data_IF_015334665728
#
_entry.id   IF_015334665728
#
_cell.length_a   1.000
_cell.length_b   1.000
_cell.length_c   1.000
_cell.angle_alpha   90.00
_cell.angle_beta   90.00
_cell.angle_gamma   90.00
#
_symmetry.space_group_name_H-M   'P 1'
#
loop_
_entity.id
_entity.type
_entity.pdbx_description
1 polymer ?
#
# COMPACT_ATOMS: atom_id res chain seq x y z
N UNK A 1 12.38 19.81 -0.33
CA UNK A 1 11.57 18.67 -0.54
C UNK A 1 11.04 18.17 0.69
N UNK A 2 9.76 18.28 0.74
CA UNK A 2 9.10 17.54 2.23
C UNK A 2 9.35 16.15 2.09
N UNK A 3 10.06 15.99 2.82
CA UNK A 3 10.30 14.01 3.09
C UNK A 3 8.85 13.68 4.24
N UNK A 4 8.25 13.20 3.39
CA UNK A 4 6.85 12.47 4.22
C UNK A 4 7.56 10.78 4.89
N UNK A 5 8.17 11.33 5.92
CA UNK A 5 8.52 9.81 6.51
C UNK A 5 7.70 8.72 6.34
N UNK A 6 7.62 7.40 6.03
CA UNK A 6 6.91 6.36 5.65
C UNK A 6 6.36 5.41 6.88
N UNK A 7 7.01 6.01 8.11
CA UNK A 7 6.50 5.73 9.54
C UNK A 7 5.08 6.86 10.11
N UNK A 8 4.85 7.79 9.44
CA UNK A 8 3.99 9.03 9.83
C UNK A 8 2.71 8.38 9.50
N UNK A 9 2.46 8.31 8.39
CA UNK A 9 0.97 7.59 7.94
C UNK A 9 0.85 7.65 6.36
N UNK A 10 0.04 6.92 5.93
CA UNK A 10 0.02 6.00 4.89
C UNK A 10 -0.38 6.84 3.60
N UNK A 11 -0.13 6.37 2.29
CA UNK A 11 -0.05 7.17 1.36
C UNK A 11 -1.36 7.73 1.20
N UNK A 12 -2.73 7.72 1.25
CA UNK A 12 -3.81 8.55 1.23
C UNK A 12 -4.22 9.28 2.40
N UNK A 13 -3.42 9.15 3.70
CA UNK A 13 -3.26 10.16 5.19
C UNK A 13 -1.99 11.33 4.09
N UNK A 14 -1.28 11.15 3.14
CA UNK A 14 -0.33 12.16 2.60
C UNK A 14 -1.23 12.70 1.76
N UNK A 15 -1.97 12.44 0.84
CA UNK A 15 -2.36 13.03 -0.35
C UNK A 15 -3.79 14.24 0.32
N UNK A 16 -3.93 13.60 1.31
CA UNK A 16 -5.24 14.24 2.51
C UNK A 16 -4.58 15.57 3.27
N UNK A 17 -3.45 15.33 3.30
CA UNK A 17 -2.25 16.44 4.17
C UNK A 17 -1.83 17.37 2.95
N UNK A 18 -1.29 16.74 1.55
CA UNK A 18 -0.91 17.58 0.84
C UNK A 18 -2.33 18.43 0.19
N UNK A 19 -3.04 17.83 -0.18
CA UNK A 19 -4.39 18.69 -1.12
C UNK A 19 -5.10 19.65 0.29
N UNK A 20 -5.43 19.37 1.20
CA UNK A 20 -5.28 20.12 2.69
C UNK A 20 -4.63 21.68 2.95
N UNK A 21 -3.24 21.71 2.77
CA UNK A 21 -2.30 22.24 2.85
C UNK A 21 -2.19 23.32 1.38
N UNK A 22 -2.48 22.59 0.14
CA UNK A 22 -2.48 23.42 -0.88
C UNK A 22 -3.63 24.14 -1.20
N UNK A 23 -4.77 23.95 -0.53
CA UNK A 23 -6.28 24.73 -0.59
C UNK A 23 -5.89 25.91 0.14
N UNK A 24 -5.32 25.55 1.43
CA UNK A 24 -5.10 26.86 1.97
C UNK A 24 -4.34 27.82 1.66
N UNK A 25 -3.11 27.36 0.70
CA UNK A 25 -2.27 28.56 0.27
C UNK A 25 -2.66 28.77 -0.98
N UNK A 26 -3.98 28.19 -1.70
CA UNK A 26 -4.58 28.62 -3.22
C UNK A 26 -5.64 29.39 -2.52
N UNK A 27 -6.69 29.78 -1.13
CA UNK A 27 -7.22 30.69 -0.53
C UNK A 27 -6.80 31.95 0.00
N UNK A 28 -5.10 31.51 0.83
CA UNK A 28 -4.79 32.80 1.39
C UNK A 28 -3.97 33.95 -0.09
N UNK A 29 -3.55 33.16 -0.94
CA UNK A 29 -3.25 33.39 -2.95
C UNK A 29 -4.59 34.40 -3.75
N UNK A 30 -6.22 33.61 -2.56
CA UNK A 30 -7.29 34.76 -3.46
C UNK A 30 -7.26 35.41 -2.38
N UNK A 31 -6.58 36.14 -1.03
CA UNK A 31 -7.02 36.75 -0.31
C UNK A 31 -8.67 36.48 0.95
N UNK A 32 -8.83 35.11 0.85
CA UNK A 32 -10.19 34.62 1.06
C UNK A 32 -9.54 33.46 2.39
N UNK A 33 -9.45 34.59 3.26
CA UNK A 33 -9.06 34.05 4.63
C UNK A 33 -10.20 33.53 5.85
N UNK A 34 -11.10 34.08 5.54
CA UNK A 34 -12.66 33.61 6.15
C UNK A 34 -13.06 32.20 6.13
N UNK A 35 -12.60 32.25 4.62
CA UNK A 35 -12.40 30.69 4.39
C UNK A 35 -11.74 29.79 4.80
N UNK A 36 -10.79 30.18 5.44
CA UNK A 36 -9.72 29.13 5.63
C UNK A 36 -10.04 28.94 7.05
N UNK A 37 -10.51 29.91 8.04
CA UNK A 37 -11.38 29.52 9.27
C UNK A 37 -12.29 28.88 9.34
N UNK A 38 -13.33 28.14 8.24
CA UNK A 38 -14.10 27.27 7.74
C UNK A 38 -13.60 25.93 7.51
N UNK A 39 -12.19 25.68 7.26
CA UNK A 39 -11.37 24.74 6.81
C UNK A 39 -11.98 23.38 8.14
N UNK A 40 -12.36 22.29 8.01
CA UNK A 40 -12.88 21.09 9.07
C UNK A 40 -11.28 20.73 9.44
N UNK A 41 -11.01 21.01 10.68
CA UNK A 41 -10.05 20.15 11.42
C UNK A 41 -9.86 18.83 11.52
N UNK A 42 -8.94 18.63 10.47
CA UNK A 42 -8.53 16.74 10.73
C UNK A 42 -8.69 16.06 12.03
N UNK A 43 -9.58 15.57 12.52
CA UNK A 43 -9.26 15.01 13.77
C UNK A 43 -8.41 13.67 13.87
N UNK A 44 -7.93 13.74 14.91
CA UNK A 44 -6.80 12.87 15.76
C UNK A 44 -8.03 11.06 15.27
N UNK A 45 -7.53 9.80 14.75
CA UNK A 45 -7.54 9.02 14.41
C UNK A 45 -7.91 8.60 16.38
N UNK A 46 -9.01 7.21 16.43
CA UNK A 46 -8.98 6.34 17.87
C UNK A 46 -7.75 5.95 17.82
N UNK A 47 -7.60 4.81 19.29
CA UNK A 47 -6.22 4.22 19.11
C UNK A 47 -6.33 3.39 18.19
N UNK A 48 -5.47 2.35 17.69
CA UNK A 48 -5.75 1.26 16.61
C UNK A 48 -6.00 0.21 17.30
N UNK A 49 -5.86 0.28 18.48
CA UNK A 49 -6.75 -1.51 19.02
C UNK A 49 -8.14 -0.87 19.69
N UNK A 50 -8.77 -0.06 20.04
CA UNK A 50 -10.35 0.81 19.90
C UNK A 50 -10.71 -0.01 18.42
N UNK A 51 -9.55 0.67 17.10
CA UNK A 51 -10.31 0.44 15.78
C UNK A 51 -10.03 -0.85 15.30
N UNK A 52 -9.74 -1.76 15.91
CA UNK A 52 -9.68 -3.37 15.95
C UNK A 52 -10.52 -4.09 16.38
N UNK A 53 -10.82 -3.42 17.77
CA UNK A 53 -11.48 -4.33 19.12
C UNK A 53 -12.48 -3.29 19.68
N UNK A 54 -13.43 -2.81 19.21
CA UNK A 54 -14.33 -2.14 19.42
C UNK A 54 -15.04 -2.53 20.75
N UNK A 55 -14.79 -4.07 20.80
CA UNK A 55 -16.16 -4.61 22.44
C UNK A 55 -14.57 -4.94 23.27
N UNK A 56 -13.56 -4.70 22.93
CA UNK A 56 -12.35 -4.94 24.42
C UNK A 56 -11.87 -6.53 23.05
N UNK A 57 -10.70 -6.25 23.62
CA UNK A 57 -9.64 -8.04 23.24
C UNK A 57 -9.89 -9.22 24.24
N UNK A 58 -9.79 -9.70 23.70
CA UNK A 58 -10.09 -11.46 24.31
C UNK A 58 -8.61 -11.80 24.81
N UNK A 59 -8.36 -13.23 25.48
CA UNK A 59 -7.55 -13.31 25.89
C UNK A 59 -6.36 -14.24 24.55
N UNK A 60 -7.40 -15.15 23.76
CA UNK A 60 -6.87 -15.63 22.45
C UNK A 60 -6.49 -14.33 21.83
N UNK A 61 -7.10 -13.64 21.24
CA UNK A 61 -6.79 -12.27 20.68
C UNK A 61 -5.28 -11.82 20.84
N UNK A 62 -4.81 -11.51 22.72
CA UNK A 62 -3.80 -10.93 22.85
C UNK A 62 -2.81 -11.64 23.02
N UNK A 63 -2.67 -12.95 23.07
CA UNK A 63 -1.77 -14.26 22.86
C UNK A 63 -1.23 -14.00 21.38
N UNK A 64 -2.54 -14.25 20.60
CA UNK A 64 -2.18 -14.32 18.82
C UNK A 64 -1.34 -13.04 18.32
N UNK A 65 -1.82 -11.86 19.16
CA UNK A 65 -0.76 -10.20 19.08
C UNK A 65 0.51 -10.65 19.26
N UNK A 66 0.55 -10.80 20.71
CA UNK A 66 1.75 -11.01 20.94
C UNK A 66 2.81 -11.81 20.38
N UNK A 67 2.36 -13.27 20.18
CA UNK A 67 3.10 -13.86 18.98
C UNK A 67 3.45 -13.47 17.96
N UNK A 68 2.93 -12.62 17.00
CA UNK A 68 3.05 -12.10 16.00
C UNK A 68 3.99 -10.86 16.31
N UNK A 69 4.02 -10.00 17.52
CA UNK A 69 4.95 -9.06 17.93
C UNK A 69 6.31 -9.62 18.09
N UNK A 70 6.32 -10.72 18.94
CA UNK A 70 7.62 -11.22 19.06
C UNK A 70 8.18 -12.10 17.51
N UNK A 71 7.16 -12.89 16.52
CA UNK A 71 7.90 -13.29 15.15
C UNK A 71 8.05 -12.27 14.60
N UNK A 72 7.70 -11.03 14.22
CA UNK A 72 8.01 -10.02 13.35
C UNK A 72 9.42 -9.23 13.85
N UNK A 73 9.75 -9.26 15.45
CA UNK A 73 10.98 -9.08 15.90
C UNK A 73 11.75 -9.55 15.69
N UNK A 74 11.87 -11.13 15.62
CA UNK A 74 12.69 -12.13 15.43
C UNK A 74 13.40 -12.15 14.09
N UNK A 75 12.27 -11.97 13.26
CA UNK A 75 12.70 -11.73 11.63
C UNK A 75 13.23 -10.38 11.28
N UNK A 76 12.70 -8.86 11.67
CA UNK A 76 13.49 -7.73 11.32
C UNK A 76 15.06 -8.18 11.73
N UNK A 77 15.07 -7.98 12.91
CA UNK A 77 16.36 -8.16 13.90
C UNK A 77 17.69 -8.86 12.61
N UNK A 78 17.31 -10.13 12.14
CA UNK A 78 17.44 -11.13 11.50
C UNK A 78 17.80 -10.93 9.66
N UNK A 79 16.65 -10.01 9.75
CA UNK A 79 17.06 -10.13 7.65
C UNK A 79 18.15 -8.86 7.51
N UNK A 80 18.75 -9.73 6.49
CA UNK A 80 19.47 -8.56 5.70
C UNK A 80 18.98 -8.58 3.74
N UNK A 81 18.86 -7.72 3.56
CA UNK A 81 18.62 -7.65 2.05
C UNK A 81 20.20 -8.78 1.00
N UNK A 82 19.46 -9.51 0.21
CA UNK A 82 20.44 -10.00 -0.64
C UNK A 82 19.80 -9.43 -1.50
N UNK A 83 20.80 -8.84 -2.87
CA UNK A 83 20.77 -8.23 -4.11
C UNK A 83 21.23 -9.03 -5.05
N UNK A 84 20.42 -9.36 -6.09
CA UNK A 84 21.32 -10.21 -6.85
C UNK A 84 22.12 -9.03 -7.71
N UNK A 85 23.08 -8.26 -7.17
CA UNK A 85 23.96 -7.08 -8.17
C UNK A 85 24.77 -6.67 -7.05
N UNK A 86 25.92 -6.70 -7.63
CA UNK A 86 27.00 -5.57 -6.76
C UNK A 86 26.78 -4.01 -7.11
N UNK A 87 25.97 -3.69 -5.81
CA UNK A 87 26.04 -2.05 -7.00
C UNK A 87 27.42 -1.33 -6.33
N UNK A 88 27.86 -0.46 -7.36
CA UNK A 88 29.23 0.26 -6.77
C UNK A 88 29.30 1.48 -5.98
N UNK A 89 27.95 1.67 -5.82
CA UNK A 89 27.69 2.97 -5.01
C UNK A 89 26.81 2.85 -3.52
N UNK A 90 27.40 2.50 -2.91
CA UNK A 90 27.18 2.26 -1.37
C UNK A 90 25.76 2.56 -0.84
N UNK A 91 24.97 3.32 -1.30
CA UNK A 91 23.75 4.05 -0.74
C UNK A 91 22.65 3.82 -1.90
N UNK A 92 21.65 2.71 -2.04
CA UNK A 92 20.61 3.00 -2.64
C UNK A 92 19.56 3.64 -2.17
N UNK A 93 19.53 4.58 -2.52
CA UNK A 93 18.34 5.58 -2.11
C UNK A 93 16.97 5.45 -3.39
N UNK A 94 16.26 5.27 -1.84
CA UNK A 94 14.88 4.44 -2.09
C UNK A 94 14.21 5.73 -2.35
N UNK A 95 14.12 6.04 -3.99
CA UNK A 95 14.09 7.67 -4.30
C UNK A 95 12.42 7.13 -5.51
N UNK A 96 11.37 8.07 -4.83
CA UNK A 96 10.16 7.83 -6.10
C UNK A 96 10.35 8.17 -6.95
N UNK A 97 10.21 7.09 -8.05
CA UNK A 97 10.03 7.53 -9.50
C UNK A 97 8.88 7.52 -9.79
N UNK A 98 8.61 8.65 -10.72
CA UNK A 98 7.75 9.21 -11.31
C UNK A 98 7.41 8.89 -12.80
N UNK A 99 6.44 8.12 -12.80
CA UNK A 99 6.52 7.95 -15.13
C UNK A 99 4.89 8.36 -15.20
N UNK A 100 4.61 9.20 -16.01
CA UNK A 100 3.68 9.93 -16.25
C UNK A 100 3.14 9.00 -17.68
N UNK A 101 1.84 9.23 -17.78
CA UNK A 101 0.60 8.41 -18.70
C UNK A 101 -0.22 9.26 -19.09
N UNK A 102 -0.66 9.44 -20.67
CA UNK A 102 -1.82 9.92 -20.44
C UNK A 102 -3.41 9.46 -20.02
N UNK A 103 -4.19 10.48 -19.56
CA UNK A 103 -5.78 10.15 -19.30
C UNK A 103 -6.01 8.98 -20.19
N UNK A 104 -5.95 9.16 -21.36
CA UNK A 104 -6.92 7.61 -22.24
C UNK A 104 -5.86 6.73 -22.05
N UNK A 105 -4.54 6.61 -21.76
CA UNK A 105 -4.08 5.17 -21.23
C UNK A 105 -4.38 4.71 -19.88
N UNK A 106 -4.99 5.76 -19.23
CA UNK A 106 -5.31 5.53 -17.93
C UNK A 106 -6.90 4.48 -18.03
N UNK A 107 -7.64 5.09 -18.65
CA UNK A 107 -8.68 4.46 -18.71
C UNK A 107 -8.94 3.17 -19.78
N UNK A 108 -8.30 3.25 -20.73
CA UNK A 108 -8.02 1.86 -20.94
C UNK A 108 -7.46 0.99 -20.01
N UNK A 109 -6.16 1.23 -18.98
CA UNK A 109 -6.47 0.27 -18.18
C UNK A 109 -7.46 -0.12 -17.62
N UNK A 110 -8.41 0.93 -16.83
CA UNK A 110 -9.43 0.59 -15.89
C UNK A 110 -10.41 -0.01 -16.80
N UNK A 111 -10.55 0.37 -17.77
CA UNK A 111 -11.65 -0.57 -18.29
C UNK A 111 -10.88 -2.23 -18.79
N UNK A 112 -9.66 -2.12 -19.11
CA UNK A 112 -9.20 -3.72 -19.16
C UNK A 112 -9.42 -4.47 -17.71
N UNK A 113 -8.99 -3.89 -16.77
CA UNK A 113 -9.11 -4.30 -15.26
C UNK A 113 -10.42 -4.76 -15.29
N UNK A 114 -11.56 -3.79 -15.11
CA UNK A 114 -13.14 -4.40 -15.16
C UNK A 114 -13.04 -5.76 -16.21
N UNK A 115 -13.27 -5.81 -17.28
CA UNK A 115 -13.05 -6.60 -18.29
C UNK A 115 -12.30 -7.98 -17.89
N UNK A 116 -11.31 -7.99 -16.94
CA UNK A 116 -10.50 -8.87 -16.65
C UNK A 116 -11.01 -9.64 -15.24
N UNK A 117 -12.07 -8.71 -14.28
CA UNK A 117 -12.35 -8.63 -13.10
C UNK A 117 -11.35 -8.61 -12.08
N UNK A 118 -10.45 -7.77 -11.98
CA UNK A 118 -9.25 -7.91 -11.29
C UNK A 118 -8.55 -5.95 -10.67
N UNK A 119 -8.00 -5.64 -10.19
CA UNK A 119 -7.24 -4.25 -9.54
C UNK A 119 -6.52 -3.89 -10.61
N UNK A 120 -6.06 -1.99 -10.64
CA UNK A 120 -4.76 -1.67 -11.00
C UNK A 120 -3.80 -2.47 -10.14
N UNK A 121 -3.73 -2.33 -9.16
CA UNK A 121 -2.88 -3.42 -8.40
C UNK A 121 -2.40 -4.21 -8.34
N UNK A 122 -3.01 -5.38 -8.61
CA UNK A 122 -2.82 -6.94 -9.41
C UNK A 122 -2.14 -6.60 -10.57
N UNK A 123 -2.39 -5.70 -11.36
CA UNK A 123 -1.36 -5.03 -13.01
C UNK A 123 -0.22 -4.59 -12.72
N UNK A 124 -0.40 -4.18 -11.65
CA UNK A 124 1.35 -3.08 -11.13
C UNK A 124 2.37 -3.96 -10.62
N UNK A 125 1.50 -4.66 -10.36
CA UNK A 125 3.01 -6.15 -9.00
C UNK A 125 2.80 -7.11 -10.21
N UNK A 126 2.26 -7.20 -11.18
CA UNK A 126 2.45 -8.19 -12.25
C UNK A 126 3.74 -7.26 -13.10
N UNK A 127 3.51 -6.06 -12.94
CA UNK A 127 4.72 -5.57 -14.22
C UNK A 127 5.85 -5.89 -13.62
N UNK A 128 5.81 -5.72 -12.03
CA UNK A 128 7.22 -5.66 -11.60
C UNK A 128 7.77 -7.57 -11.49
N UNK A 129 7.21 -8.16 -11.46
CA UNK A 129 7.62 -9.54 -11.72
C UNK A 129 8.64 -9.56 -13.61
N UNK A 130 7.58 -9.34 -13.86
CA UNK A 130 7.80 -9.48 -15.36
C UNK A 130 9.30 -8.36 -15.88
N UNK A 131 8.98 -7.46 -15.47
CA UNK A 131 10.27 -6.04 -15.09
C UNK A 131 11.80 -6.85 -14.93
N UNK A 132 11.41 -7.05 -13.72
CA UNK A 132 12.58 -8.41 -13.22
C UNK A 132 12.58 -9.32 -13.50
N UNK A 133 12.03 -10.05 -14.55
CA UNK A 133 12.38 -11.23 -15.50
C UNK A 133 13.12 -10.93 -16.36
N UNK A 134 12.58 -9.42 -17.35
CA UNK A 134 13.28 -8.70 -18.11
C UNK A 134 14.93 -8.58 -18.12
N UNK A 135 14.74 -7.68 -16.75
CA UNK A 135 15.95 -7.36 -15.97
C UNK A 135 17.21 -7.96 -15.53
N UNK A 136 16.92 -9.61 -15.04
CA UNK A 136 17.32 -10.62 -14.36
C UNK A 136 18.19 -11.11 -15.58
N UNK A 137 17.04 -11.21 -16.95
CA UNK A 137 17.30 -12.22 -17.82
C UNK A 137 16.60 -13.88 -17.98
N UNK A 138 15.80 -13.79 -16.39
CA UNK A 138 15.80 -15.19 -15.67
C UNK A 138 14.15 -15.29 -16.42
N UNK A 139 13.74 -16.31 -16.65
CA UNK A 139 12.03 -16.20 -16.74
C UNK A 139 11.28 -17.09 -15.42
N UNK A 140 12.25 -17.68 -14.32
CA UNK A 140 12.14 -18.14 -13.51
C UNK A 140 11.96 -17.24 -12.20
N UNK A 141 11.08 -16.75 -12.11
CA UNK A 141 11.46 -15.61 -10.77
C UNK A 141 10.15 -16.03 -9.73
N UNK A 142 11.14 -16.50 -8.60
CA UNK A 142 10.28 -16.76 -7.19
C UNK A 142 10.51 -15.66 -6.47
N UNK A 143 9.60 -14.45 -6.17
CA UNK A 143 9.54 -13.80 -5.37
C UNK A 143 8.33 -13.24 -4.17
N UNK A 144 9.16 -12.92 -2.94
CA UNK A 144 8.42 -12.42 -1.85
C UNK A 144 7.87 -10.98 -1.61
N UNK A 145 7.09 -10.79 -1.75
CA UNK A 145 6.38 -9.24 -1.96
C UNK A 145 5.14 -8.96 -1.01
N UNK A 146 5.94 -7.87 -0.15
CA UNK A 146 4.93 -7.28 0.97
C UNK A 146 3.72 -6.33 -0.13
N UNK A 147 2.94 -6.18 0.18
CA UNK A 147 1.74 -5.64 0.10
C UNK A 147 1.46 -4.78 0.94
N UNK A 148 1.45 -3.29 0.73
CA UNK A 148 0.21 -2.40 1.73
C UNK A 148 -1.40 -2.35 1.20
N UNK A 149 -1.95 -2.73 1.60
CA UNK A 149 -3.27 -3.16 1.89
C UNK A 149 -3.82 -1.59 2.63
N UNK A 150 -4.86 -0.83 2.37
CA UNK A 150 -5.45 0.15 2.75
C UNK A 150 -7.13 -0.64 3.45
N UNK A 151 -6.62 -0.12 5.37
CA UNK A 151 -7.46 -0.38 6.29
C UNK A 151 -8.26 -0.07 6.14
N UNK A 152 -8.53 1.40 6.01
CA UNK A 152 -9.90 2.75 5.87
C UNK A 152 -11.19 1.91 5.89
N UNK A 153 -11.48 1.26 5.10
CA UNK A 153 -12.96 0.51 4.20
C UNK A 153 -13.18 -1.03 5.22
N UNK A 154 -11.87 -1.09 5.58
CA UNK A 154 -11.57 -2.80 6.42
C UNK A 154 -11.73 -2.99 7.42
N UNK A 155 -11.96 -1.87 8.44
CA UNK A 155 -12.07 -1.78 9.66
C UNK A 155 -13.78 -1.93 9.92
N UNK A 156 -14.50 -2.24 11.23
CA UNK A 156 -16.01 -2.47 11.37
C UNK A 156 -16.98 -1.18 10.91
N UNK A 157 -16.24 0.04 11.94
CA UNK A 157 -16.46 1.13 11.05
C UNK A 157 -15.95 1.84 9.99
N UNK A 158 -16.31 2.34 9.12
CA UNK A 158 -15.53 2.57 7.60
C UNK A 158 -14.96 4.30 8.24
N UNK A 159 -13.62 4.32 8.11
CA UNK A 159 -13.36 5.83 8.27
C UNK A 159 -13.30 6.58 7.58
N UNK A 160 -13.63 6.29 6.38
CA UNK A 160 -13.18 6.92 5.36
C UNK A 160 -11.93 7.85 4.57
N UNK A 161 -11.69 9.25 4.40
CA UNK A 161 -10.96 10.03 4.11
C UNK A 161 -10.85 11.10 4.75
N UNK A 162 -12.27 11.06 5.81
CA UNK A 162 -11.73 12.04 7.06
C UNK A 162 -10.49 12.47 8.14
N UNK A 163 -9.76 11.41 8.23
CA UNK A 163 -9.06 10.62 9.23
C UNK A 163 -7.59 10.61 8.85
N UNK A 164 -6.56 10.78 9.50
CA UNK A 164 -5.29 10.67 9.29
C UNK A 164 -4.27 10.04 9.99
N UNK A 165 -3.85 8.80 9.54
CA UNK A 165 -3.16 7.78 10.49
C UNK A 165 -2.04 6.85 9.56
N UNK A 166 -1.71 6.22 10.29
CA UNK A 166 -1.23 4.72 9.75
C UNK A 166 -2.33 3.57 9.07
N UNK A 167 -2.88 3.50 8.49
CA UNK A 167 -4.08 2.45 8.19
C UNK A 167 -3.76 1.99 7.10
N UNK A 168 -2.70 1.56 7.13
CA UNK A 168 -2.11 0.41 6.26
C UNK A 168 -1.98 -0.79 6.91
N UNK A 169 -2.22 -1.92 6.21
CA UNK A 169 -2.01 -3.73 6.78
C UNK A 169 -0.75 -4.02 5.73
N UNK A 170 -0.07 -5.22 6.06
CA UNK A 170 0.48 -5.56 5.04
C UNK A 170 0.27 -7.33 4.48
N UNK A 171 0.10 -7.22 3.52
CA UNK A 171 -0.20 -8.70 3.05
C UNK A 171 0.98 -9.10 2.41
N UNK A 172 1.78 -10.96 2.05
CA UNK A 172 2.88 -11.13 1.58
C UNK A 172 2.05 -12.03 0.43
N UNK A 173 2.33 -11.83 -0.41
CA UNK A 173 2.28 -12.65 -1.94
C UNK A 173 3.58 -13.77 -2.13
N UNK A 174 3.25 -14.90 -2.29
CA UNK A 174 3.93 -16.20 -2.77
C UNK A 174 3.40 -16.61 -4.26
N UNK A 175 4.07 -15.85 -5.07
CA UNK A 175 3.72 -16.47 -6.69
C UNK A 175 4.86 -16.51 -6.95
N UNK A 176 5.13 -17.10 -8.08
CA UNK A 176 6.48 -18.03 -8.80
C UNK A 176 5.95 -17.66 -10.67
N UNK A 177 6.85 -17.07 -11.01
CA UNK A 177 6.43 -16.72 -12.41
C UNK A 177 7.19 -18.14 -13.39
N UNK A 178 7.04 -18.24 -14.28
CA UNK A 178 8.25 -19.06 -15.51
C UNK A 178 7.78 -18.35 -16.80
N UNK A 179 8.73 -19.28 -18.03
CA UNK A 179 8.52 -18.58 -19.29
C UNK A 179 7.07 -18.78 -20.42
N UNK A 180 6.41 -19.83 -19.99
CA UNK A 180 4.91 -19.54 -20.44
C UNK A 180 3.81 -19.33 -19.59
N UNK A 181 4.33 -18.22 -18.34
CA UNK A 181 3.18 -17.14 -17.87
C UNK A 181 2.84 -16.19 -18.87
N UNK A 182 1.13 -16.06 -19.06
CA UNK A 182 0.76 -15.29 -19.44
C UNK A 182 0.55 -13.73 -18.52
N UNK A 183 0.93 -12.71 -18.93
CA UNK A 183 0.78 -11.43 -17.74
C UNK A 183 -0.47 -11.27 -17.61
N UNK A 184 -2.01 -11.23 -18.24
CA UNK A 184 -3.19 -11.43 -17.55
C UNK A 184 -3.88 -12.40 -16.99
N UNK A 185 -3.14 -13.47 -17.02
CA UNK A 185 -3.44 -14.68 -16.59
C UNK A 185 -2.62 -14.48 -14.93
N UNK A 186 -1.29 -13.99 -14.67
CA UNK A 186 -0.74 -13.25 -13.92
C UNK A 186 -1.36 -12.51 -13.22
N UNK A 187 -1.83 -11.82 -13.91
CA UNK A 187 -2.46 -10.60 -12.77
C UNK A 187 -3.72 -10.94 -12.08
N UNK A 188 -4.57 -12.20 -13.22
CA UNK A 188 -5.59 -12.81 -12.08
C UNK A 188 -4.91 -13.98 -11.09
N UNK A 189 -3.88 -14.55 -11.37
CA UNK A 189 -3.84 -15.27 -10.07
C UNK A 189 -3.23 -14.43 -8.81
N UNK A 190 -2.73 -13.47 -9.42
CA UNK A 190 -2.15 -12.07 -7.69
C UNK A 190 -3.56 -11.40 -7.31
N UNK A 191 -4.05 -11.04 -8.07
CA UNK A 191 -5.43 -10.42 -7.87
C UNK A 191 -6.39 -11.88 -6.92
N UNK A 192 -6.28 -12.77 -7.54
CA UNK A 192 -7.08 -13.74 -6.50
C UNK A 192 -6.32 -14.51 -4.88
N UNK A 193 -4.89 -13.86 -5.25
CA UNK A 193 -3.88 -14.37 -3.87
C UNK A 193 -4.20 -13.35 -3.02
N UNK A 194 -4.08 -11.99 -3.25
CA UNK A 194 -4.60 -11.05 -2.31
C UNK A 194 -5.94 -10.82 -2.02
N UNK A 195 -7.10 -11.15 -2.89
CA UNK A 195 -8.47 -11.40 -2.18
C UNK A 195 -8.30 -12.67 -1.18
N UNK A 196 -8.08 -13.58 -1.35
CA UNK A 196 -7.84 -14.56 -0.44
C UNK A 196 -6.80 -14.54 1.61
N UNK A 197 -6.01 -13.71 0.83
CA UNK A 197 -4.93 -13.23 2.26
C UNK A 197 -5.96 -12.42 2.13
N UNK A 198 -6.40 -11.41 2.13
CA UNK A 198 -7.82 -10.29 2.90
C UNK A 198 -8.29 -11.10 3.91
N UNK A 199 -9.46 -12.02 2.52
CA UNK A 199 -10.45 -12.69 3.58
C UNK A 199 -9.78 -13.39 4.90
N UNK A 200 -8.32 -14.22 4.94
CA UNK A 200 -8.19 -14.32 5.78
C UNK A 200 -7.62 -14.03 7.18
N UNK A 201 -7.03 -12.63 6.97
CA UNK A 201 -6.84 -11.53 7.42
C UNK A 201 -8.76 -11.11 8.63
N UNK A 202 -9.56 -11.45 7.73
CA UNK A 202 -11.28 -11.40 8.32
C UNK A 202 -11.43 -9.82 7.64
N UNK A 203 -10.61 -9.28 6.48
CA UNK A 203 -10.86 -8.31 5.85
C UNK A 203 -12.08 -8.35 4.72
N UNK A 204 -12.75 -7.54 4.71
CA UNK A 204 -13.89 -7.86 3.28
C UNK A 204 -13.20 -7.30 2.53
#
# INVERSE_FOLDING_TARGET
MLGYPHCFADGVSGMILINGLLNIYNLIRQQKYDEIKKIELIQPIQHALDLAFPNGMNSEQESRIHEILINTSKVRNNWKPSLPFVHSERQLRNIPQFRDSSKECFLKLVQKCRNEQITIGSVLVSCLYFGFSKMLGEYQIDLKFDIDVNLRDRFINKLGFKNIGMLVGNIQLNISMDEHTQFWEFARQIHKQINKQLVQLGFR
#
